data_IF_193466510033
#
_entry.id   IF_193466510033
#
_cell.length_a   1.000
_cell.length_b   1.000
_cell.length_c   1.000
_cell.angle_alpha   90.00
_cell.angle_beta   90.00
_cell.angle_gamma   90.00
#
_symmetry.space_group_name_H-M   'P 1'
#
loop_
_entity.id
_entity.type
_entity.pdbx_description
1 polymer ?
#
# COMPACT_ATOMS: atom_id res chain seq x y z
N UNK A 1 28.38 14.38 1.09
CA UNK A 1 29.64 14.08 0.89
C UNK A 1 30.73 14.56 2.11
N UNK A 2 30.79 15.69 2.42
CA UNK A 2 31.46 16.10 3.83
C UNK A 2 30.59 15.46 4.76
N UNK A 3 29.34 14.90 5.12
CA UNK A 3 28.84 14.36 5.92
C UNK A 3 29.86 12.67 6.31
N UNK A 4 30.12 11.94 5.07
CA UNK A 4 30.65 10.52 5.22
C UNK A 4 31.91 10.30 5.24
N UNK A 5 32.77 11.87 4.61
CA UNK A 5 34.17 12.04 5.30
C UNK A 5 34.31 12.33 6.43
N UNK A 6 33.64 12.99 7.33
CA UNK A 6 33.11 13.11 8.49
C UNK A 6 33.32 12.13 9.65
N UNK A 7 32.24 11.20 9.26
CA UNK A 7 31.96 9.20 9.97
C UNK A 7 33.19 8.87 9.47
N UNK A 8 33.79 9.17 8.56
CA UNK A 8 35.50 8.42 8.16
C UNK A 8 36.56 9.23 9.05
N UNK A 9 36.46 10.07 9.36
CA UNK A 9 36.92 10.81 10.79
C UNK A 9 36.88 10.09 12.10
N UNK A 10 35.83 9.74 12.51
CA UNK A 10 35.13 9.80 13.49
C UNK A 10 35.51 8.07 13.69
N UNK A 11 36.29 6.91 12.58
CA UNK A 11 36.60 5.64 12.53
C UNK A 11 35.57 5.04 12.03
N UNK A 12 34.37 5.61 11.56
CA UNK A 12 33.43 4.55 10.96
C UNK A 12 33.71 3.85 9.30
N UNK A 13 33.96 3.04 8.94
CA UNK A 13 33.95 2.36 8.21
C UNK A 13 33.03 2.78 6.71
N UNK A 14 33.64 3.47 5.57
CA UNK A 14 32.71 3.68 4.18
C UNK A 14 33.49 3.74 3.27
N UNK A 15 32.57 3.42 2.41
CA UNK A 15 33.09 3.20 0.65
C UNK A 15 33.61 3.83 0.06
N UNK A 16 34.77 3.63 -0.49
CA UNK A 16 35.89 4.53 -0.97
C UNK A 16 35.76 4.58 -2.29
N UNK A 17 34.68 4.00 -3.43
CA UNK A 17 34.27 4.30 -3.94
C UNK A 17 33.10 5.61 -4.27
N UNK A 18 32.77 5.71 -2.97
CA UNK A 18 32.21 7.03 -3.14
C UNK A 18 32.66 8.29 -3.53
N UNK A 19 31.67 8.76 -5.03
CA UNK A 19 32.35 10.14 -5.14
C UNK A 19 31.49 11.60 -5.48
N UNK A 20 32.03 12.51 -5.01
CA UNK A 20 30.55 13.65 -5.81
C UNK A 20 31.07 13.79 -7.17
N UNK A 21 29.77 13.70 -7.70
CA UNK A 21 29.26 14.10 -9.37
C UNK A 21 28.65 15.47 -9.19
N UNK A 22 29.35 16.02 -10.64
CA UNK A 22 29.13 17.26 -11.21
C UNK A 22 27.67 17.40 -12.15
N UNK A 23 26.66 16.81 -11.91
CA UNK A 23 25.35 16.43 -13.20
C UNK A 23 25.33 15.22 -13.66
N UNK A 24 24.64 14.92 -14.72
CA UNK A 24 24.26 13.19 -15.20
C UNK A 24 25.46 12.35 -15.41
N UNK A 25 26.13 13.22 -16.37
CA UNK A 25 27.48 12.91 -17.05
C UNK A 25 28.00 11.99 -16.52
N UNK A 26 28.85 13.03 -15.32
CA UNK A 26 29.90 12.60 -14.68
C UNK A 26 28.94 10.58 -13.48
N UNK A 27 27.69 11.25 -13.44
CA UNK A 27 26.80 10.14 -12.39
C UNK A 27 26.94 8.73 -13.43
N UNK A 28 26.76 8.98 -14.85
CA UNK A 28 26.74 7.72 -15.42
C UNK A 28 27.99 7.40 -15.74
N UNK A 29 28.86 8.08 -15.80
CA UNK A 29 30.52 7.79 -15.70
C UNK A 29 31.19 7.02 -14.67
N UNK A 30 30.28 7.49 -13.57
CA UNK A 30 30.76 6.93 -12.29
C UNK A 30 30.31 5.27 -11.84
N UNK A 31 29.17 5.05 -12.62
CA UNK A 31 27.67 3.80 -12.83
C UNK A 31 28.90 2.79 -13.60
N UNK A 32 29.33 3.51 -14.69
CA UNK A 32 29.83 2.66 -15.42
C UNK A 32 31.30 1.77 -15.22
N UNK A 33 32.12 2.67 -14.50
CA UNK A 33 33.05 2.00 -13.73
C UNK A 33 32.95 1.45 -12.57
N UNK A 34 32.02 1.60 -11.19
CA UNK A 34 31.43 0.51 -10.96
C UNK A 34 31.06 -0.67 -11.50
N UNK A 35 29.79 -0.47 -12.49
CA UNK A 35 29.59 -1.92 -12.72
C UNK A 35 30.69 -2.73 -13.55
N UNK A 36 31.83 -2.07 -14.43
CA UNK A 36 33.17 -3.09 -14.75
C UNK A 36 33.86 -3.52 -13.88
N UNK A 37 33.97 -2.84 -12.19
CA UNK A 37 34.42 -3.39 -11.69
C UNK A 37 33.75 -4.15 -10.29
N UNK A 38 32.44 -4.54 -10.90
CA UNK A 38 31.67 -4.97 -9.89
C UNK A 38 32.14 -6.72 -9.50
N UNK A 39 32.63 -7.66 -10.27
CA UNK A 39 32.99 -8.53 -10.21
C UNK A 39 34.35 -8.65 -9.59
N UNK A 40 35.14 -7.98 -9.67
CA UNK A 40 36.47 -7.42 -8.36
C UNK A 40 35.96 -7.52 -7.03
N UNK A 41 35.15 -6.52 -6.53
CA UNK A 41 34.60 -6.60 -5.58
C UNK A 41 34.66 -7.32 -4.93
N UNK A 42 35.36 -7.69 -2.95
CA UNK A 42 34.90 -8.75 -2.25
C UNK A 42 33.52 -8.36 -1.49
N UNK A 43 32.69 -7.94 -2.38
CA UNK A 43 31.51 -7.83 -1.70
C UNK A 43 30.57 -7.66 -3.15
N UNK A 44 29.39 -8.12 -2.50
CA UNK A 44 27.93 -8.06 -3.93
C UNK A 44 27.31 -6.45 -3.92
N UNK A 45 27.16 -6.11 -4.60
CA UNK A 45 26.53 -4.68 -5.17
C UNK A 45 25.29 -4.87 -5.92
N UNK A 46 23.98 -4.13 -5.75
CA UNK A 46 23.36 -3.97 -7.07
C UNK A 46 22.60 -2.63 -8.02
N UNK A 47 23.63 -2.05 -7.34
CA UNK A 47 24.13 -0.51 -8.08
C UNK A 47 24.56 0.31 -7.46
N UNK A 48 24.34 1.93 -7.89
CA UNK A 48 24.55 2.96 -7.47
C UNK A 48 23.77 3.72 -6.51
N UNK A 49 23.73 3.99 -5.45
CA UNK A 49 22.72 5.70 -5.08
C UNK A 49 22.76 6.82 -5.04
N UNK A 50 22.84 7.65 -6.33
CA UNK A 50 22.82 9.24 -6.36
C UNK A 50 21.85 9.75 -5.29
N UNK A 51 22.57 10.82 -4.68
CA UNK A 51 21.80 11.67 -3.56
C UNK A 51 22.35 12.99 -3.68
N UNK A 52 21.23 14.00 -3.57
CA UNK A 52 21.49 15.40 -3.66
C UNK A 52 22.84 15.70 -2.46
N UNK A 53 23.71 16.47 -2.80
CA UNK A 53 24.53 16.31 -1.69
C UNK A 53 24.40 17.27 -0.77
N UNK A 54 23.77 18.37 -1.21
CA UNK A 54 23.31 19.90 -0.42
C UNK A 54 22.11 19.39 0.77
N UNK A 55 22.44 19.06 1.83
CA UNK A 55 21.10 18.67 3.32
C UNK A 55 20.02 19.78 3.43
N UNK A 56 20.63 20.98 3.21
CA UNK A 56 19.08 21.63 3.33
C UNK A 56 17.74 21.32 1.93
N UNK A 57 18.68 20.96 1.21
CA UNK A 57 18.02 20.63 0.26
C UNK A 57 16.97 19.33 0.26
N UNK A 58 17.78 18.07 0.85
CA UNK A 58 17.20 17.16 1.28
C UNK A 58 15.78 17.32 2.08
N UNK A 59 16.34 18.27 3.45
CA UNK A 59 15.14 18.38 3.94
C UNK A 59 13.54 19.14 3.30
N UNK A 60 14.05 19.94 2.36
CA UNK A 60 13.17 20.58 1.67
C UNK A 60 12.34 19.67 0.59
N UNK A 61 13.09 18.75 0.51
CA UNK A 61 13.12 17.59 -0.95
C UNK A 61 12.19 16.46 -0.11
N UNK A 62 12.29 16.67 1.02
CA UNK A 62 11.49 15.71 2.30
C UNK A 62 11.63 13.59 1.64
N UNK A 63 9.93 13.47 1.64
CA UNK A 63 10.15 12.15 1.82
C UNK A 63 8.63 11.82 0.63
N UNK A 64 8.84 10.57 0.13
CA UNK A 64 6.95 10.08 -0.27
C UNK A 64 6.66 8.90 0.75
N UNK A 65 5.88 8.08 1.00
CA UNK A 65 5.41 7.37 1.88
C UNK A 65 6.44 6.42 2.36
N UNK A 66 7.21 6.24 1.63
CA UNK A 66 8.79 4.88 2.22
C UNK A 66 9.86 5.23 1.51
N UNK A 67 9.67 5.99 0.90
CA UNK A 67 11.32 6.51 -0.12
C UNK A 67 11.27 7.88 -0.01
N UNK A 68 12.83 8.64 0.21
CA UNK A 68 12.92 10.38 0.04
C UNK A 68 12.95 10.34 -1.39
N UNK A 69 12.91 12.07 -1.77
CA UNK A 69 12.81 12.55 -2.85
C UNK A 69 14.23 12.84 -3.20
N UNK A 70 14.85 13.31 -2.26
CA UNK A 70 16.43 13.31 -3.10
C UNK A 70 17.64 12.52 -3.07
N UNK A 71 17.14 11.09 -3.04
CA UNK A 71 17.85 9.92 -3.52
C UNK A 71 17.37 8.92 -4.72
N UNK A 72 17.69 8.53 -5.39
CA UNK A 72 17.85 7.37 -6.58
C UNK A 72 18.62 5.82 -6.54
N UNK A 73 18.39 4.66 -6.32
CA UNK A 73 19.13 3.57 -6.23
C UNK A 73 19.14 3.51 -8.30
N UNK A 74 20.29 3.54 -8.68
CA UNK A 74 20.45 3.33 -10.03
C UNK A 74 20.92 1.69 -10.15
N UNK A 75 20.04 0.84 -10.58
CA UNK A 75 20.58 -0.74 -10.32
C UNK A 75 21.08 -1.18 -11.69
N UNK A 76 22.36 -2.23 -11.03
CA UNK A 76 23.03 -2.47 -12.38
C UNK A 76 21.38 -3.85 -13.27
N UNK A 77 21.99 -3.94 -14.80
CA UNK A 77 21.53 -5.12 -15.07
C UNK A 77 20.92 -6.38 -14.46
N UNK A 78 20.20 -6.70 -14.24
CA UNK A 78 19.59 -7.92 -13.70
C UNK A 78 20.13 -9.14 -14.48
N UNK A 79 20.88 -9.83 -13.72
CA UNK A 79 21.18 -11.28 -14.47
C UNK A 79 19.81 -12.34 -14.70
N UNK A 80 20.29 -12.86 -15.96
CA UNK A 80 19.49 -13.08 -16.52
C UNK A 80 19.69 -14.82 -17.02
N UNK A 81 18.66 -15.77 -16.41
CA UNK A 81 19.29 -16.92 -17.03
C UNK A 81 18.08 -17.78 -17.84
N UNK A 82 18.35 -18.25 -18.35
CA UNK A 82 17.51 -18.91 -19.42
C UNK A 82 17.04 -20.59 -18.77
N UNK A 83 15.67 -21.08 -18.69
CA UNK A 83 15.02 -22.01 -17.95
C UNK A 83 13.71 -22.50 -18.59
N UNK A 84 13.31 -24.00 -18.04
CA UNK A 84 11.98 -24.27 -18.70
C UNK A 84 11.13 -24.09 -17.70
N UNK A 85 9.81 -23.58 -18.61
CA UNK A 85 8.76 -23.08 -18.13
C UNK A 85 7.78 -24.64 -17.53
N UNK A 86 7.77 -25.47 -16.72
CA UNK A 86 7.16 -26.23 -16.25
C UNK A 86 5.53 -26.39 -16.32
N UNK A 87 5.06 -25.43 -15.73
CA UNK A 87 3.20 -25.14 -15.16
C UNK A 87 3.00 -23.21 -15.59
N UNK A 88 2.05 -23.11 -15.67
CA UNK A 88 1.32 -21.71 -14.95
C UNK A 88 0.52 -21.77 -14.18
N UNK A 89 0.21 -21.53 -12.86
CA UNK A 89 -0.29 -21.89 -11.94
C UNK A 89 -1.10 -20.41 -11.53
N UNK A 90 -2.51 -20.88 -10.70
CA UNK A 90 -3.04 -19.54 -11.07
C UNK A 90 -3.69 -19.32 -9.54
N UNK A 91 -2.47 -18.53 -8.94
CA UNK A 91 -2.89 -17.91 -7.31
C UNK A 91 -3.90 -17.18 -7.13
N UNK A 92 -5.17 -17.02 -6.33
CA UNK A 92 -6.07 -15.96 -6.23
C UNK A 92 -5.71 -15.46 -4.76
N UNK A 93 -5.61 -14.00 -4.57
CA UNK A 93 -5.08 -13.65 -3.81
C UNK A 93 -6.44 -12.98 -3.06
N UNK A 94 -6.06 -12.01 -1.89
CA UNK A 94 -6.69 -11.86 -1.12
C UNK A 94 -8.31 -10.88 -2.15
N UNK A 95 -8.10 -10.20 -2.63
CA UNK A 95 -9.31 -9.25 -3.35
C UNK A 95 -9.54 -10.21 -4.40
N UNK A 96 -9.79 -11.55 -4.69
CA UNK A 96 -9.79 -12.66 -5.55
C UNK A 96 -9.05 -12.01 -7.03
N UNK A 97 -7.84 -11.44 -6.66
CA UNK A 97 -7.04 -11.49 -7.99
C UNK A 97 -6.52 -12.54 -8.53
N UNK A 98 -6.93 -13.28 -9.60
CA UNK A 98 -5.74 -14.11 -9.82
C UNK A 98 -4.85 -13.99 -10.70
N UNK A 99 -3.69 -14.19 -10.28
CA UNK A 99 -2.27 -13.96 -10.30
C UNK A 99 -1.67 -14.81 -11.07
N UNK A 100 -1.23 -15.17 -12.00
CA UNK A 100 -0.55 -16.29 -12.67
C UNK A 100 0.94 -16.52 -12.19
N UNK A 101 1.42 -17.53 -12.04
CA UNK A 101 2.87 -17.25 -11.29
C UNK A 101 3.11 -18.89 -12.53
N UNK A 102 4.61 -18.72 -13.05
CA UNK A 102 5.42 -19.95 -13.62
C UNK A 102 6.05 -20.93 -12.55
N UNK A 103 6.15 -22.07 -12.80
CA UNK A 103 6.70 -22.76 -12.25
C UNK A 103 7.68 -23.42 -13.27
N UNK A 104 8.38 -23.33 -12.44
CA UNK A 104 10.12 -23.54 -13.52
C UNK A 104 10.75 -24.23 -13.20
N UNK A 105 11.60 -24.70 -13.63
CA UNK A 105 13.25 -26.01 -13.54
C UNK A 105 13.94 -25.34 -12.65
N UNK A 106 14.57 -25.47 -11.84
CA UNK A 106 15.21 -24.87 -11.00
C UNK A 106 16.45 -24.16 -11.51
N UNK A 107 16.83 -22.86 -11.46
CA UNK A 107 17.64 -22.50 -12.07
C UNK A 107 18.64 -20.89 -11.46
N UNK A 108 19.87 -20.95 -11.11
CA UNK A 108 20.51 -19.69 -10.64
C UNK A 108 20.33 -18.83 -11.23
N UNK A 109 19.72 -17.44 -10.73
CA UNK A 109 20.02 -16.17 -10.88
C UNK A 109 20.33 -15.43 -10.26
N UNK A 110 22.10 -14.99 -10.12
CA UNK A 110 21.98 -14.12 -9.19
C UNK A 110 22.23 -14.58 -7.79
N UNK A 111 22.76 -15.58 -7.51
CA UNK A 111 23.83 -16.43 -6.76
C UNK A 111 22.32 -17.52 -5.68
N UNK A 112 21.01 -17.07 -6.50
CA UNK A 112 19.69 -17.76 -5.75
C UNK A 112 19.60 -18.74 -7.00
N UNK A 113 18.93 -19.86 -6.05
CA UNK A 113 17.78 -20.60 -6.99
C UNK A 113 16.61 -20.31 -7.26
N UNK A 114 15.88 -20.01 -8.11
CA UNK A 114 14.46 -19.43 -8.76
C UNK A 114 13.88 -20.93 -9.04
N UNK A 115 13.01 -21.20 -8.77
CA UNK A 115 11.58 -22.11 -9.16
C UNK A 115 10.49 -21.64 -9.66
N UNK A 116 10.42 -20.11 -9.26
CA UNK A 116 8.86 -19.23 -9.20
C UNK A 116 8.86 -18.12 -9.94
N UNK A 117 8.36 -17.81 -10.71
CA UNK A 117 8.28 -16.41 -11.50
C UNK A 117 6.81 -16.22 -11.69
N UNK A 118 6.86 -14.30 -11.17
CA UNK A 118 5.45 -14.30 -11.69
C UNK A 118 5.15 -13.71 -13.14
N UNK A 119 4.01 -13.80 -13.63
CA UNK A 119 3.29 -13.82 -14.82
C UNK A 119 2.35 -12.45 -14.84
N UNK A 120 2.72 -11.75 -13.84
CA UNK A 120 1.71 -10.72 -13.50
C UNK A 120 0.69 -10.68 -13.80
N UNK A 121 0.14 -10.61 -15.21
CA UNK A 121 -1.28 -10.97 -15.37
C UNK A 121 -1.84 -11.94 -16.51
N UNK A 122 -2.67 -12.23 -17.14
CA UNK A 122 -3.11 -12.54 -18.22
C UNK A 122 -2.89 -11.67 -19.52
N UNK A 123 -2.87 -10.52 -19.77
CA UNK A 123 -1.89 -9.88 -20.87
C UNK A 123 -0.67 -9.69 -20.71
N UNK A 124 -0.06 -9.62 -19.94
CA UNK A 124 1.49 -10.14 -19.71
C UNK A 124 1.94 -11.16 -20.19
N UNK A 125 0.99 -12.40 -20.02
CA UNK A 125 1.23 -14.00 -20.77
C UNK A 125 0.84 -14.02 -22.31
N UNK A 126 -0.10 -13.14 -22.61
CA UNK A 126 -0.36 -12.66 -24.30
C UNK A 126 0.65 -11.59 -24.85
N UNK A 127 1.20 -11.55 -24.37
CA UNK A 127 2.57 -10.51 -24.80
C UNK A 127 2.31 -9.22 -24.82
N UNK A 128 1.66 -8.55 -23.75
CA UNK A 128 1.09 -7.18 -23.68
C UNK A 128 1.45 -6.76 -22.57
N UNK A 129 1.72 -5.36 -22.67
CA UNK A 129 1.75 -4.70 -21.27
C UNK A 129 0.66 -4.12 -20.31
N UNK A 130 0.37 -3.80 -19.23
CA UNK A 130 -1.36 -3.00 -19.11
C UNK A 130 -1.63 -1.87 -19.34
N UNK A 131 -1.26 -1.69 -20.78
CA UNK A 131 -1.70 -0.58 -21.58
C UNK A 131 -2.63 -1.11 -22.60
N UNK A 132 -2.16 -2.68 -22.89
CA UNK A 132 -2.09 -3.12 -23.59
C UNK A 132 -1.47 -3.11 -24.99
N UNK A 133 -0.10 -2.58 -24.82
CA UNK A 133 1.10 -2.41 -25.83
C UNK A 133 1.62 -3.54 -26.09
N UNK A 134 1.70 -4.14 -27.46
CA UNK A 134 2.66 -5.40 -28.09
C UNK A 134 4.47 -5.30 -26.69
N UNK A 135 4.62 -6.36 -26.32
CA UNK A 135 5.71 -6.48 -25.75
C UNK A 135 6.59 -7.97 -26.14
N UNK A 136 7.71 -8.12 -25.93
CA UNK A 136 8.23 -9.47 -26.63
C UNK A 136 8.29 -9.66 -27.96
N UNK A 137 8.01 -9.00 -28.45
CA UNK A 137 7.50 -8.95 -30.09
C UNK A 137 5.94 -9.44 -30.18
N UNK A 138 5.83 -9.52 -29.03
CA UNK A 138 3.90 -10.36 -29.29
C UNK A 138 3.70 -11.63 -29.46
N UNK A 139 4.81 -12.26 -28.73
CA UNK A 139 4.91 -14.13 -27.87
C UNK A 139 4.26 -13.73 -26.64
N UNK A 140 3.64 -14.71 -26.72
CA UNK A 140 2.84 -15.16 -25.81
C UNK A 140 3.58 -15.95 -24.92
N UNK A 141 3.50 -16.20 -23.85
CA UNK A 141 4.45 -17.33 -23.12
C UNK A 141 3.11 -18.89 -22.79
N UNK A 142 3.95 -19.58 -22.69
CA UNK A 142 3.18 -21.28 -23.10
C UNK A 142 3.98 -22.32 -21.53
N UNK A 143 3.25 -23.22 -21.36
CA UNK A 143 3.70 -24.22 -21.06
C UNK A 143 4.70 -25.05 -21.70
N UNK A 144 6.05 -25.13 -21.17
CA UNK A 144 6.32 -25.92 -21.76
C UNK A 144 7.40 -24.62 -22.65
N UNK A 145 7.74 -23.53 -22.86
CA UNK A 145 8.69 -22.86 -22.92
C UNK A 145 10.20 -22.55 -22.42
N UNK A 146 11.05 -22.38 -23.23
CA UNK A 146 12.28 -22.02 -22.62
C UNK A 146 12.48 -20.48 -22.52
N UNK A 147 12.24 -19.98 -21.50
CA UNK A 147 12.05 -18.60 -20.63
C UNK A 147 13.29 -17.80 -20.22
N UNK A 148 13.16 -16.63 -20.47
CA UNK A 148 14.36 -15.76 -19.56
C UNK A 148 13.75 -15.31 -18.46
N UNK A 149 14.82 -15.92 -17.23
CA UNK A 149 14.27 -15.39 -15.72
C UNK A 149 15.05 -14.55 -15.81
N UNK A 150 14.69 -13.37 -14.85
CA UNK A 150 15.44 -12.26 -13.82
C UNK A 150 14.80 -11.70 -12.69
N UNK A 151 15.67 -11.54 -12.00
CA UNK A 151 15.04 -10.70 -10.17
C UNK A 151 14.88 -8.84 -11.09
N UNK A 152 13.76 -8.82 -10.71
CA UNK A 152 13.23 -7.15 -10.46
C UNK A 152 13.74 -6.92 -9.02
N UNK A 153 14.97 -5.95 -9.47
CA UNK A 153 15.21 -5.17 -8.17
C UNK A 153 15.97 -6.48 -6.92
N UNK A 154 16.61 -7.50 -7.79
CA UNK A 154 17.45 -8.64 -6.89
C UNK A 154 16.21 -9.10 -6.05
N UNK A 155 15.26 -9.23 -6.25
CA UNK A 155 14.26 -9.72 -5.31
C UNK A 155 13.33 -10.77 -5.51
N UNK A 156 12.01 -10.18 -6.63
CA UNK A 156 11.15 -10.79 -7.31
C UNK A 156 11.87 -11.64 -8.44
N UNK A 157 11.36 -12.76 -9.01
CA UNK A 157 11.54 -13.11 -10.08
C UNK A 157 10.86 -13.13 -11.28
N UNK A 158 10.72 -12.52 -12.43
CA UNK A 158 10.05 -12.10 -13.78
C UNK A 158 10.86 -12.85 -14.66
N UNK A 159 9.80 -13.91 -15.69
CA UNK A 159 9.70 -14.20 -16.85
C UNK A 159 10.22 -12.55 -17.79
N UNK A 160 11.56 -12.08 -18.67
CA UNK A 160 11.54 -10.97 -19.57
C UNK A 160 11.09 -11.29 -20.61
N UNK A 161 11.27 -12.48 -21.00
CA UNK A 161 11.29 -12.77 -22.40
C UNK A 161 10.99 -14.38 -22.95
N UNK A 162 10.84 -15.30 -24.13
CA UNK A 162 10.46 -16.93 -24.24
C UNK A 162 11.61 -17.35 -25.43
N UNK A 163 12.01 -17.96 -25.73
CA UNK A 163 13.40 -18.53 -26.66
C UNK A 163 12.31 -19.29 -27.82
N UNK A 164 11.94 -18.55 -28.61
CA UNK A 164 10.51 -19.11 -29.52
C UNK A 164 11.23 -19.80 -30.41
N UNK A 165 13.11 -20.24 -30.81
CA UNK A 165 13.72 -21.21 -31.35
C UNK A 165 13.17 -22.07 -30.98
N UNK A 166 13.22 -22.30 -29.68
CA UNK A 166 12.73 -23.72 -28.90
C UNK A 166 11.53 -24.48 -28.82
N UNK A 167 10.48 -23.85 -29.46
CA UNK A 167 9.26 -23.94 -29.14
C UNK A 167 9.07 -24.73 -29.87
N UNK A 168 8.39 -25.98 -29.24
CA UNK A 168 7.62 -27.08 -29.90
C UNK A 168 6.54 -26.80 -30.84
N UNK A 169 6.34 -27.46 -32.00
CA UNK A 169 5.27 -27.10 -32.57
C UNK A 169 3.92 -27.27 -32.21
N UNK A 170 4.02 -28.12 -31.02
CA UNK A 170 2.28 -28.74 -30.58
C UNK A 170 1.97 -28.00 -29.25
N UNK A 171 2.96 -26.99 -29.09
CA UNK A 171 2.91 -25.60 -27.82
C UNK A 171 1.41 -25.20 -27.86
N UNK A 172 0.26 -25.36 -26.55
CA UNK A 172 -0.85 -24.81 -26.65
C UNK A 172 -0.58 -23.60 -26.16
N UNK A 173 -1.18 -22.60 -26.81
CA UNK A 173 -1.18 -21.12 -26.34
C UNK A 173 -2.10 -21.34 -24.84
N UNK A 174 -1.77 -20.32 -23.92
CA UNK A 174 -2.37 -20.73 -22.00
C UNK A 174 -3.88 -19.99 -21.92
N UNK A 175 -4.75 -20.70 -21.92
CA UNK A 175 -6.30 -20.52 -21.32
C UNK A 175 -5.87 -20.14 -19.88
N UNK A 176 -6.33 -18.58 -19.91
CA UNK A 176 -6.03 -18.15 -18.58
C UNK A 176 -7.89 -18.47 -18.22
N UNK A 177 -8.22 -18.91 -16.92
CA UNK A 177 -9.30 -19.64 -16.31
C UNK A 177 -10.44 -18.33 -16.26
N UNK A 178 -11.81 -18.74 -16.88
CA UNK A 178 -13.15 -18.10 -16.76
C UNK A 178 -13.65 -18.52 -15.46
N UNK A 179 -13.22 -19.71 -14.55
CA UNK A 179 -13.70 -19.93 -13.02
C UNK A 179 -12.30 -19.88 -11.86
N UNK A 180 -12.94 -19.55 -10.83
CA UNK A 180 -11.60 -19.67 -9.75
C UNK A 180 -11.17 -20.83 -9.90
N UNK A 181 -10.02 -21.28 -9.59
CA UNK A 181 -9.09 -22.19 -9.22
C UNK A 181 -9.86 -22.88 -7.70
N UNK A 182 -9.76 -21.94 -6.80
CA UNK A 182 -10.16 -21.97 -5.09
C UNK A 182 -11.67 -22.15 -5.22
N UNK A 183 -12.71 -21.33 -5.50
CA UNK A 183 -13.71 -22.12 -5.20
C UNK A 183 -15.47 -22.11 -6.53
N UNK A 184 -14.52 -22.11 -7.87
CA UNK A 184 -15.15 -22.37 -8.94
C UNK A 184 -16.24 -21.08 -9.36
N UNK A 185 -16.43 -19.99 -8.41
CA UNK A 185 -16.88 -18.89 -8.75
C UNK A 185 -16.53 -18.56 -10.39
N UNK A 186 -17.26 -17.24 -10.73
CA UNK A 186 -16.98 -16.97 -11.79
C UNK A 186 -15.73 -16.18 -11.43
N UNK A 187 -14.65 -15.90 -12.86
CA UNK A 187 -13.60 -15.01 -12.81
C UNK A 187 -13.50 -14.19 -13.79
N UNK A 188 -14.46 -13.31 -13.71
CA UNK A 188 -14.09 -11.85 -14.38
C UNK A 188 -12.90 -10.57 -14.07
N UNK A 189 -12.87 -9.84 -15.48
CA UNK A 189 -11.75 -8.47 -15.87
C UNK A 189 -13.23 -7.23 -15.59
N UNK A 190 -13.23 -7.06 -14.51
CA UNK A 190 -13.83 -5.96 -14.47
C UNK A 190 -13.82 -4.37 -15.36
N UNK A 191 -14.29 -3.61 -15.93
CA UNK A 191 -13.94 -2.48 -16.97
C UNK A 191 -12.89 -1.57 -16.18
N UNK A 192 -11.67 -1.23 -16.76
CA UNK A 192 -10.56 -0.51 -16.09
C UNK A 192 -9.71 -1.42 -15.66
N UNK A 193 -9.86 -2.72 -15.18
CA UNK A 193 -8.99 -3.51 -14.08
C UNK A 193 -8.11 -4.01 -15.83
N UNK A 194 -6.63 -4.56 -14.93
CA UNK A 194 -5.93 -5.68 -16.10
C UNK A 194 -5.85 -6.81 -15.29
N UNK A 195 -6.46 -7.29 -14.54
CA UNK A 195 -6.49 -8.70 -13.58
C UNK A 195 -7.79 -8.98 -13.78
N UNK A 196 -8.42 -10.50 -14.46
CA UNK A 196 -9.23 -11.34 -13.34
C UNK A 196 -9.49 -11.14 -12.27
N UNK A 197 -10.64 -11.78 -12.06
CA UNK A 197 -10.94 -11.78 -10.52
C UNK A 197 -11.75 -12.73 -10.08
N UNK A 198 -11.94 -13.22 -9.18
CA UNK A 198 -12.50 -14.54 -8.52
C UNK A 198 -13.95 -13.28 -7.85
N UNK A 199 -15.21 -13.97 -8.34
CA UNK A 199 -15.81 -12.57 -7.58
C UNK A 199 -17.16 -13.44 -6.56
N UNK A 200 -16.42 -14.39 -6.11
CA UNK A 200 -17.01 -15.58 -4.58
C UNK A 200 -16.51 -14.39 -3.64
N UNK A 201 -15.81 -13.71 -3.30
CA UNK A 201 -15.62 -12.74 -2.54
C UNK A 201 -15.88 -13.98 -1.21
N UNK A 202 -16.41 -13.84 -0.10
CA UNK A 202 -15.81 -14.31 0.98
C UNK A 202 -16.32 -15.72 1.48
N UNK A 203 -16.86 -16.02 0.28
CA UNK A 203 -17.36 -17.61 0.00
C UNK A 203 -16.16 -18.35 -0.56
N UNK A 204 -14.99 -17.64 -1.48
CA UNK A 204 -14.34 -18.21 -1.87
C UNK A 204 -12.73 -18.59 -0.88
N UNK A 205 -12.35 -19.51 -0.38
CA UNK A 205 -11.42 -19.65 0.65
C UNK A 205 -10.72 -19.67 0.70
N UNK A 206 -9.60 -19.30 -0.59
CA UNK A 206 -8.71 -18.38 -0.93
C UNK A 206 -8.73 -17.02 -0.51
N UNK A 207 -9.86 -16.73 -0.54
CA UNK A 207 -9.64 -14.58 -0.50
C UNK A 207 -10.24 -14.70 1.09
N UNK A 208 -10.66 -15.34 1.80
CA UNK A 208 -11.33 -15.82 3.09
C UNK A 208 -10.11 -16.20 3.62
N UNK A 209 -9.10 -16.65 3.52
CA UNK A 209 -8.13 -17.24 4.27
C UNK A 209 -6.84 -15.80 4.00
N UNK A 210 -6.67 -15.59 3.01
CA UNK A 210 -5.98 -14.23 2.73
C UNK A 210 -6.54 -12.92 3.38
N UNK A 211 -7.40 -12.72 3.35
CA UNK A 211 -8.32 -11.36 4.55
C UNK A 211 -8.13 -11.83 6.03
N UNK A 212 -8.29 -13.51 6.29
CA UNK A 212 -7.21 -12.96 7.52
C UNK A 212 -6.24 -13.08 7.84
N UNK A 213 -5.18 -13.67 7.03
CA UNK A 213 -3.87 -12.87 7.10
C UNK A 213 -3.54 -12.10 7.02
N UNK A 214 -3.98 -11.01 6.27
CA UNK A 214 -3.90 -9.89 6.34
C UNK A 214 -4.58 -9.08 7.22
N UNK A 215 -5.44 -9.38 7.71
CA UNK A 215 -6.25 -8.83 9.32
C UNK A 215 -5.30 -8.78 10.23
N UNK A 216 -4.30 -9.97 10.45
CA UNK A 216 -3.22 -10.09 11.88
C UNK A 216 -1.87 -10.16 11.04
N UNK A 217 -1.90 -9.08 10.12
CA UNK A 217 -0.53 -8.72 9.78
C UNK A 217 0.16 -7.72 10.24
N UNK A 218 1.40 -7.31 10.05
CA UNK A 218 2.06 -6.15 10.81
C UNK A 218 1.52 -4.91 10.68
N UNK A 219 1.18 -5.01 9.30
CA UNK A 219 0.72 -3.25 9.16
C UNK A 219 -0.46 -3.56 9.97
N UNK A 220 -1.23 -4.30 10.02
CA UNK A 220 -2.96 -4.42 10.58
C UNK A 220 -3.01 -4.01 11.69
N UNK A 221 -3.35 -5.92 12.87
CA UNK A 221 -3.35 -6.27 14.23
C UNK A 221 -2.41 -6.42 14.64
N UNK A 222 -1.29 -6.95 13.92
CA UNK A 222 0.21 -7.37 14.29
C UNK A 222 0.09 -8.73 15.23
N UNK A 223 -0.12 -9.19 15.71
CA UNK A 223 -0.49 -10.35 15.87
C UNK A 223 0.23 -11.46 16.09
N UNK A 224 0.94 -11.19 16.84
CA UNK A 224 2.33 -12.33 16.89
C UNK A 224 1.61 -13.82 17.51
N UNK A 225 2.40 -14.94 16.45
CA UNK A 225 2.22 -16.09 16.24
C UNK A 225 0.70 -16.65 15.71
N UNK A 226 0.58 -15.52 15.20
CA UNK A 226 -0.91 -15.84 14.38
C UNK A 226 -0.03 -15.70 12.76
N UNK A 227 0.68 -16.19 12.34
CA UNK A 227 0.70 -16.01 10.46
C UNK A 227 -0.21 -16.68 9.73
N UNK A 228 0.16 -16.84 8.16
CA UNK A 228 -0.54 -17.52 7.30
C UNK A 228 -0.70 -19.13 7.61
N UNK A 229 0.31 -19.62 8.13
CA UNK A 229 0.29 -21.10 8.14
C UNK A 229 -0.76 -21.15 9.79
N UNK A 230 -0.97 -20.80 10.67
CA UNK A 230 -2.02 -20.67 11.49
C UNK A 230 -3.31 -20.53 11.06
N UNK A 231 -3.57 -18.95 10.83
CA UNK A 231 -4.78 -19.05 9.64
C UNK A 231 -5.37 -19.87 9.16
N UNK A 232 -4.94 -20.54 7.95
CA UNK A 232 -5.15 -21.61 7.13
C UNK A 232 -5.82 -23.02 7.92
N UNK A 233 -4.62 -22.77 9.12
CA UNK A 233 -4.77 -24.45 9.74
C UNK A 233 -6.17 -23.85 10.44
N UNK A 234 -6.44 -23.12 11.06
CA UNK A 234 -7.59 -22.52 12.36
C UNK A 234 -8.93 -22.59 11.23
N UNK A 235 -8.59 -22.01 9.90
CA UNK A 235 -9.82 -21.77 9.06
C UNK A 235 -10.25 -23.21 8.39
N UNK A 236 -9.27 -24.08 8.09
CA UNK A 236 -9.86 -25.43 7.75
C UNK A 236 -10.22 -26.02 8.69
N UNK A 237 -9.87 -26.21 10.28
CA UNK A 237 -10.96 -26.69 11.69
C UNK A 237 -11.78 -25.91 11.48
N UNK A 238 -12.07 -25.00 10.98
CA UNK A 238 -13.35 -24.16 11.03
C UNK A 238 -13.68 -23.62 12.44
N UNK A 239 -12.04 -23.02 12.83
CA UNK A 239 -12.37 -22.41 14.12
C UNK A 239 -11.97 -20.76 13.79
N UNK A 240 -11.54 -20.22 12.85
CA UNK A 240 -11.62 -18.86 12.74
C UNK A 240 -12.15 -18.72 11.35
N UNK A 241 -13.25 -18.21 10.69
CA UNK A 241 -14.28 -18.03 9.46
C UNK A 241 -14.08 -16.58 9.66
N UNK A 242 -14.22 -16.01 10.54
CA UNK A 242 -14.07 -14.52 10.45
C UNK A 242 -13.41 -13.67 11.34
N UNK A 243 -12.92 -11.93 11.50
CA UNK A 243 -12.37 -12.20 12.41
C UNK A 243 -12.75 -11.57 13.63
N UNK A 244 -13.77 -11.72 13.94
CA UNK A 244 -14.47 -12.25 15.44
C UNK A 244 -13.92 -13.36 16.18
N UNK A 245 -13.90 -14.22 15.28
CA UNK A 245 -13.60 -15.78 15.72
C UNK A 245 -12.09 -15.34 16.20
N UNK A 246 -11.02 -14.83 15.87
CA UNK A 246 -10.00 -14.59 16.06
C UNK A 246 -10.11 -14.07 17.47
N UNK A 247 -11.25 -13.35 18.42
CA UNK A 247 -11.02 -12.70 19.57
C UNK A 247 -11.69 -13.96 20.80
N UNK A 248 -12.37 -14.84 19.60
CA UNK A 248 -13.20 -15.91 20.57
C UNK A 248 -12.47 -17.03 20.95
N UNK A 249 -11.30 -17.11 19.93
CA UNK A 249 -10.24 -18.37 19.65
C UNK A 249 -10.06 -18.65 21.67
N UNK A 250 -9.87 -17.80 22.55
CA UNK A 250 -9.62 -18.24 24.53
C UNK A 250 -10.49 -19.19 24.43
N UNK A 251 -11.59 -18.30 24.40
CA UNK A 251 -13.14 -18.39 25.00
C UNK A 251 -13.50 -20.10 24.65
N UNK A 252 -13.02 -20.27 23.21
CA UNK A 252 -13.47 -21.74 22.91
C UNK A 252 -12.61 -22.65 22.95
N UNK A 253 -11.64 -22.31 23.15
CA UNK A 253 -10.40 -23.74 22.98
C UNK A 253 -9.12 -23.33 23.97
N UNK A 254 -9.48 -22.28 24.84
CA UNK A 254 -8.57 -22.57 26.03
C UNK A 254 -8.35 -23.78 26.80
N UNK A 255 -9.98 -23.97 27.19
CA UNK A 255 -10.59 -25.79 28.08
C UNK A 255 -11.21 -26.49 26.63
N UNK A 256 -11.66 -27.57 27.61
CA UNK A 256 -12.24 -28.67 27.15
C UNK A 256 -10.93 -29.62 26.73
N UNK A 257 -11.88 -30.36 25.42
CA UNK A 257 -11.23 -31.47 24.72
C UNK A 257 -10.30 -31.27 23.20
N UNK A 258 -10.94 -30.20 22.67
CA UNK A 258 -10.47 -29.19 21.77
C UNK A 258 -9.40 -28.09 21.91
N UNK A 259 -8.41 -28.26 23.05
CA UNK A 259 -7.64 -27.36 23.64
C UNK A 259 -6.58 -26.86 22.84
N UNK A 260 -6.32 -25.84 21.95
CA UNK A 260 -5.14 -25.15 21.61
C UNK A 260 -3.98 -26.01 21.73
N UNK A 261 -3.69 -26.36 23.01
CA UNK A 261 -2.23 -26.97 23.88
C UNK A 261 -2.26 -28.37 23.01
N UNK A 262 -3.30 -28.90 23.33
CA UNK A 262 -3.46 -30.13 22.57
C UNK A 262 -3.10 -30.70 21.41
N UNK A 263 -3.41 -29.82 20.53
CA UNK A 263 -2.67 -29.80 18.73
C UNK A 263 -1.47 -29.80 18.26
N UNK A 264 -0.98 -30.90 17.22
CA UNK A 264 0.54 -30.52 16.68
C UNK A 264 1.20 -29.29 16.62
N UNK A 265 2.36 -28.72 16.65
CA UNK A 265 2.70 -27.99 16.62
C UNK A 265 2.15 -26.43 18.13
N UNK A 266 1.68 -27.00 18.74
CA UNK A 266 1.09 -26.27 20.22
C UNK A 266 1.71 -26.99 21.22
N UNK A 267 2.00 -25.78 22.43
CA UNK A 267 2.32 -26.23 23.69
C UNK A 267 1.81 -25.16 24.53
N UNK A 268 1.13 -25.65 25.94
CA UNK A 268 0.61 -24.24 26.63
C UNK A 268 0.89 -23.38 26.67
N UNK A 269 2.59 -23.07 26.75
CA UNK A 269 3.43 -21.67 26.44
C UNK A 269 2.77 -20.76 25.18
N UNK A 270 3.10 -21.57 23.81
CA UNK A 270 2.51 -21.10 22.58
C UNK A 270 1.10 -20.67 22.58
N UNK A 271 0.20 -21.44 22.57
CA UNK A 271 -1.05 -21.32 23.02
C UNK A 271 -1.10 -19.88 24.08
N UNK A 272 -1.00 -20.04 24.95
CA UNK A 272 -1.13 -18.32 25.86
C UNK A 272 -0.46 -17.38 25.54
N UNK A 273 0.85 -17.69 24.71
CA UNK A 273 1.15 -16.21 24.20
C UNK A 273 0.10 -16.12 22.94
N UNK A 274 -0.28 -16.72 22.43
CA UNK A 274 -1.24 -16.40 21.28
C UNK A 274 -2.38 -16.10 21.70
N UNK A 275 -3.45 -16.19 22.99
CA UNK A 275 -3.98 -15.67 23.88
C UNK A 275 -3.64 -14.36 23.91
N UNK A 276 -2.56 -14.13 24.66
CA UNK A 276 -2.70 -12.97 25.29
C UNK A 276 -2.24 -11.86 24.05
N UNK A 277 -1.37 -12.07 23.19
CA UNK A 277 -1.15 -11.39 21.69
C UNK A 277 -2.92 -11.05 21.39
N UNK A 278 -3.40 -11.93 20.62
CA UNK A 278 -4.83 -11.69 20.71
C UNK A 278 -5.68 -10.86 21.72
N UNK A 279 -5.68 -10.95 22.82
CA UNK A 279 -6.06 -9.47 24.17
C UNK A 279 -5.43 -8.38 23.58
N UNK A 280 -4.38 -8.49 23.57
CA UNK A 280 -3.67 -7.04 23.52
C UNK A 280 -4.03 -6.04 22.22
N UNK A 281 -4.44 -6.78 21.20
CA UNK A 281 -4.92 -6.45 20.09
C UNK A 281 -6.70 -6.23 20.22
N UNK A 282 -7.30 -6.10 21.21
CA UNK A 282 -9.17 -5.40 21.71
C UNK A 282 -8.72 -4.24 21.19
N UNK A 283 -7.96 -3.50 22.15
CA UNK A 283 -8.09 -1.79 22.37
C UNK A 283 -7.46 -1.65 20.81
N UNK A 284 -7.58 -1.03 20.04
CA UNK A 284 -6.69 -0.63 18.47
C UNK A 284 -7.26 0.84 17.75
N UNK A 285 -6.44 1.53 17.20
CA UNK A 285 -6.99 2.48 16.69
C UNK A 285 -7.99 2.38 15.10
N UNK A 286 -8.41 3.61 15.33
CA UNK A 286 -9.44 3.04 14.31
C UNK A 286 -8.65 3.07 12.80
N UNK A 287 -7.56 3.78 12.67
CA UNK A 287 -7.01 3.54 10.89
C UNK A 287 -6.55 2.28 10.81
N UNK A 288 -6.25 1.87 11.98
CA UNK A 288 -5.20 0.27 12.25
C UNK A 288 -6.74 -0.87 11.89
N UNK A 289 -7.77 -0.81 12.32
CA UNK A 289 -9.15 -1.20 11.75
C UNK A 289 -9.49 -1.01 10.61
N UNK A 290 -9.66 0.11 10.13
CA UNK A 290 -10.23 0.15 8.55
C UNK A 290 -9.35 -0.48 7.72
N UNK A 291 -7.99 -0.50 7.85
CA UNK A 291 -6.74 -0.98 6.95
C UNK A 291 -6.58 -2.50 7.32
N UNK A 292 -7.49 -3.28 8.01
CA UNK A 292 -7.33 -4.51 8.63
C UNK A 292 -8.12 -5.20 7.73
N UNK A 293 -9.42 -4.23 7.96
CA UNK A 293 -10.71 -5.16 7.02
C UNK A 293 -10.71 -5.01 5.34
N UNK A 294 -9.40 -4.81 4.69
CA UNK A 294 -8.62 -5.05 3.82
C UNK A 294 -9.79 -4.46 2.48
N UNK A 295 -10.38 -3.85 2.83
CA UNK A 295 -11.44 -2.83 2.24
C UNK A 295 -10.43 -2.85 0.17
N UNK A 296 -10.75 -3.36 -0.96
CA UNK A 296 -10.21 -2.93 -2.19
C UNK A 296 -10.38 -1.38 -2.62
N UNK A 297 -9.04 -0.98 -2.21
CA UNK A 297 -8.39 0.15 -2.52
C UNK A 297 -8.08 0.91 -1.53
N UNK A 298 -8.46 0.41 -0.34
CA UNK A 298 -8.29 1.31 0.95
C UNK A 298 -6.98 0.98 1.75
N UNK A 299 -5.61 1.39 1.14
CA UNK A 299 -4.31 1.53 1.92
C UNK A 299 -4.07 1.91 3.27
N UNK A 300 -3.28 1.48 3.56
CA UNK A 300 -2.58 2.09 5.25
C UNK A 300 -2.94 3.41 5.27
N UNK A 301 -1.90 4.32 3.97
CA UNK A 301 -2.66 6.04 4.07
C UNK A 301 -4.03 6.34 3.90
N UNK A 302 -4.99 5.22 3.05
CA UNK A 302 -6.15 5.83 2.73
C UNK A 302 -6.80 5.61 4.26
N UNK A 303 -6.56 4.53 5.16
CA UNK A 303 -7.18 4.15 6.36
C UNK A 303 -6.81 5.28 7.27
N UNK A 304 -5.61 5.69 7.45
CA UNK A 304 -5.56 7.09 8.30
C UNK A 304 -6.12 7.70 7.54
N UNK A 305 -6.30 8.64 6.79
CA UNK A 305 -7.02 9.92 6.12
C UNK A 305 -8.18 9.56 6.81
N UNK A 306 -9.26 8.42 6.37
CA UNK A 306 -10.56 8.11 6.80
C UNK A 306 -10.63 8.25 8.29
N UNK A 307 -9.93 7.58 9.38
CA UNK A 307 -9.13 7.93 10.80
C UNK A 307 -9.56 9.52 10.80
N UNK A 308 -7.99 9.87 10.80
CA UNK A 308 -8.55 11.46 10.84
C UNK A 308 -9.58 12.45 10.49
N UNK A 309 -10.73 11.83 9.56
CA UNK A 309 -11.60 13.07 8.82
C UNK A 309 -12.64 12.48 9.84
N UNK A 310 -12.99 11.28 9.90
CA UNK A 310 -13.97 10.65 10.92
C UNK A 310 -14.10 11.00 12.70
N UNK A 311 -12.63 10.85 12.90
CA UNK A 311 -11.95 10.80 14.19
C UNK A 311 -12.24 9.34 15.18
N UNK A 312 -13.95 8.95 14.87
CA UNK A 312 -14.41 8.04 15.70
C UNK A 312 -15.06 6.76 14.24
N UNK A 313 -15.24 5.55 15.21
CA UNK A 313 -16.01 4.31 14.14
C UNK A 313 -17.32 4.97 14.07
N UNK A 314 -17.92 5.24 14.92
CA UNK A 314 -19.31 5.57 14.85
C UNK A 314 -19.68 7.38 14.20
N UNK A 315 -19.03 7.68 13.89
CA UNK A 315 -19.27 9.31 12.61
C UNK A 315 -18.71 8.46 11.93
N UNK A 316 -17.87 7.28 11.46
CA UNK A 316 -17.47 7.15 9.78
C UNK A 316 -18.89 6.14 9.94
N UNK A 317 -19.51 4.98 10.73
CA UNK A 317 -20.37 4.46 10.19
C UNK A 317 -21.68 5.13 9.79
N UNK A 318 -22.01 6.16 10.93
CA UNK A 318 -23.46 6.76 10.40
C UNK A 318 -22.88 7.40 8.90
N UNK A 319 -21.87 8.47 8.92
CA UNK A 319 -21.48 8.75 7.28
C UNK A 319 -21.41 8.21 6.43
N UNK A 320 -21.22 6.81 6.66
CA UNK A 320 -21.37 5.91 5.35
C UNK A 320 -22.70 5.21 5.05
N UNK A 321 -23.48 5.07 6.41
CA UNK A 321 -24.75 4.42 6.50
C UNK A 321 -25.58 5.88 4.73
N UNK A 322 -25.28 7.17 5.79
CA UNK A 322 -25.86 8.41 5.09
C UNK A 322 -25.62 8.58 3.53
N UNK A 323 -24.25 8.47 3.48
CA UNK A 323 -23.91 8.05 1.85
C UNK A 323 -24.11 6.93 0.95
N UNK A 324 -25.16 6.05 1.60
CA UNK A 324 -25.58 4.95 0.86
C UNK A 324 -26.06 5.11 -0.83
N UNK A 325 -26.74 6.14 -0.98
CA UNK A 325 -27.05 7.42 -2.55
C UNK A 325 -25.89 7.11 -3.43
N UNK A 326 -24.79 7.53 -2.87
CA UNK A 326 -23.40 7.95 -3.35
C UNK A 326 -23.67 9.58 -3.94
N UNK A 327 -24.95 10.20 -3.24
CA UNK A 327 -25.17 11.56 -3.72
C UNK A 327 -25.56 12.03 -1.87
N UNK A 328 -25.49 13.27 -1.85
CA UNK A 328 -25.88 14.09 -0.68
C UNK A 328 -24.68 14.58 0.08
N UNK A 329 -24.61 15.28 1.35
CA UNK A 329 -24.03 15.85 2.28
C UNK A 329 -22.91 14.90 2.34
N UNK A 330 -23.02 13.72 3.39
CA UNK A 330 -22.14 12.49 3.14
C UNK A 330 -21.27 12.27 2.56
N UNK A 331 -21.80 11.79 1.19
CA UNK A 331 -21.20 11.59 -0.23
C UNK A 331 -20.03 12.42 -0.30
N UNK A 332 -20.55 13.94 -0.10
CA UNK A 332 -19.44 15.50 -0.65
C UNK A 332 -18.48 15.06 0.41
N UNK A 333 -18.96 14.91 1.75
CA UNK A 333 -18.00 14.87 2.79
C UNK A 333 -16.91 14.17 2.34
N UNK A 334 -16.88 12.46 2.55
CA UNK A 334 -16.00 11.47 1.71
C UNK A 334 -15.28 12.35 0.59
N UNK A 335 -16.00 12.50 -0.20
CA UNK A 335 -15.31 13.32 -1.50
C UNK A 335 -14.16 14.15 -1.31
N UNK A 336 -14.32 15.01 -0.46
CA UNK A 336 -13.76 15.94 0.21
C UNK A 336 -12.16 15.82 0.55
N UNK A 337 -12.32 14.78 1.05
CA UNK A 337 -11.09 14.06 1.70
C UNK A 337 -9.91 14.08 0.74
N UNK A 338 -8.70 15.20 0.90
CA UNK A 338 -7.79 14.78 -0.34
C UNK A 338 -7.33 13.49 -0.34
N UNK A 339 -6.91 12.84 -1.52
CA UNK A 339 -6.83 11.79 -1.67
C UNK A 339 -7.34 10.56 -1.53
N UNK A 340 -8.73 10.68 -1.34
CA UNK A 340 -9.86 9.63 -1.34
C UNK A 340 -10.60 10.13 -3.26
N UNK A 341 -10.15 9.37 -3.85
CA UNK A 341 -11.10 9.34 -5.33
C UNK A 341 -12.33 8.53 -5.18
N UNK A 342 -13.33 8.70 -6.11
CA UNK A 342 -14.66 8.20 -6.63
C UNK A 342 -14.86 6.51 -5.85
N UNK A 343 -13.67 5.87 -6.54
CA UNK A 343 -13.35 4.30 -6.81
C UNK A 343 -13.01 3.73 -4.77
N UNK A 344 -12.49 4.55 -4.55
CA UNK A 344 -12.03 4.40 -3.26
C UNK A 344 -13.63 4.52 -2.22
N UNK A 345 -14.17 5.91 -2.44
CA UNK A 345 -15.30 6.25 -2.02
C UNK A 345 -16.49 5.07 -2.07
N UNK A 346 -16.94 4.60 -3.21
CA UNK A 346 -17.56 3.98 -3.53
C UNK A 346 -17.23 2.09 -2.59
N UNK A 347 -16.37 2.12 -2.80
CA UNK A 347 -15.67 0.32 -1.81
C UNK A 347 -16.11 0.48 -0.34
N UNK A 348 -15.27 1.97 0.07
CA UNK A 348 -16.06 2.06 1.80
C UNK A 348 -17.61 2.58 1.73
N UNK A 349 -18.18 2.75 1.37
CA UNK A 349 -19.97 2.97 1.59
C UNK A 349 -20.24 1.39 1.27
N UNK A 350 -19.94 1.08 -0.21
CA UNK A 350 -20.27 -0.70 -0.31
C UNK A 350 -19.97 -1.52 0.78
N UNK A 351 -18.78 -1.18 1.61
CA UNK A 351 -18.64 -2.43 2.34
C UNK A 351 -19.30 -2.12 3.78
N UNK A 352 -20.04 -0.59 4.00
CA UNK A 352 -20.93 -0.33 5.18
C UNK A 352 -22.55 -1.39 4.93
N UNK A 353 -22.92 -0.57 3.37
CA UNK A 353 -24.10 -1.33 2.97
C UNK A 353 -24.49 -2.35 2.60
N UNK A 354 -23.09 -3.32 2.23
CA UNK A 354 -23.44 -4.96 2.13
C UNK A 354 -23.94 -5.47 3.51
N UNK A 355 -24.99 -6.28 3.55
CA UNK A 355 -25.98 -6.95 4.45
C UNK A 355 -24.97 -8.23 5.26
N UNK A 356 -24.05 -8.76 4.35
CA UNK A 356 -23.26 -9.84 4.88
C UNK A 356 -21.56 -9.19 5.40
N UNK A 357 -21.37 -8.34 4.78
CA UNK A 357 -20.15 -7.76 4.79
C UNK A 357 -20.28 -6.60 6.12
N UNK A 358 -21.25 -6.08 6.17
CA UNK A 358 -21.69 -5.31 7.37
C UNK A 358 -21.93 -6.17 9.19
N UNK A 359 -22.32 -7.33 8.89
CA UNK A 359 -22.81 -8.41 10.12
C UNK A 359 -21.11 -8.68 10.53
N UNK A 360 -20.07 -8.96 9.84
CA UNK A 360 -18.87 -9.29 9.92
C UNK A 360 -18.23 -8.23 10.49
N UNK A 361 -18.30 -7.13 10.18
CA UNK A 361 -17.64 -5.90 10.95
C UNK A 361 -18.13 -5.60 12.13
N UNK A 362 -19.56 -5.65 12.24
CA UNK A 362 -20.38 -5.40 13.39
C UNK A 362 -19.74 -6.73 14.42
N UNK A 363 -19.67 -7.68 14.33
CA UNK A 363 -19.44 -8.83 15.25
C UNK A 363 -17.86 -8.75 15.46
N UNK A 364 -16.87 -8.04 14.86
CA UNK A 364 -15.66 -7.64 15.22
C UNK A 364 -15.85 -6.35 15.74
N UNK A 365 -16.48 -5.55 15.78
CA UNK A 365 -16.79 -4.10 16.55
C UNK A 365 -17.05 -4.67 18.10
N UNK A 366 -17.89 -5.46 18.33
CA UNK A 366 -18.52 -6.30 19.45
C UNK A 366 -17.11 -6.81 20.18
N UNK A 367 -16.23 -7.52 19.77
CA UNK A 367 -14.94 -7.69 20.35
C UNK A 367 -13.83 -6.69 20.91
N UNK A 368 -14.05 -5.15 20.22
CA UNK A 368 -13.15 -4.14 20.32
C UNK A 368 -13.62 -3.37 21.08
N UNK A 369 -12.40 -2.77 21.49
CA UNK A 369 -12.82 -1.05 22.05
C UNK A 369 -11.76 -0.78 20.92
N UNK A 370 -12.72 0.41 20.36
CA UNK A 370 -11.91 1.10 18.65
C UNK A 370 -11.26 2.52 19.43
N UNK A 371 -10.07 3.13 19.37
CA UNK A 371 -9.99 4.12 19.79
C UNK A 371 -9.97 5.31 19.16
N UNK A 372 -10.64 6.66 19.58
CA UNK A 372 -10.75 7.70 18.25
C UNK A 372 -9.58 8.42 18.20
N UNK A 373 -9.49 9.23 16.73
CA UNK A 373 -8.25 9.52 16.83
C UNK A 373 -7.82 10.83 17.77
N UNK A 374 -7.19 11.09 18.66
CA UNK A 374 -6.98 12.42 18.96
C UNK A 374 -5.98 13.18 18.37
N UNK A 375 -6.89 14.22 17.68
CA UNK A 375 -5.49 15.33 17.28
C UNK A 375 -4.33 15.71 18.29
N UNK A 376 -3.08 15.82 18.37
CA UNK A 376 -2.22 16.45 19.19
C UNK A 376 -2.20 18.13 18.79
N UNK A 377 -3.39 18.83 18.61
CA UNK A 377 -3.88 20.14 18.42
C UNK A 377 -2.92 20.80 19.70
N UNK A 378 -2.44 22.04 19.03
CA UNK A 378 -1.73 23.35 19.35
C UNK A 378 -2.73 23.91 19.83
N UNK A 379 -2.82 23.70 21.01
CA UNK A 379 -4.53 24.41 21.75
C UNK A 379 -4.26 25.80 21.49
N UNK A 380 -5.35 26.66 20.49
CA UNK A 380 -5.40 28.22 20.97
C UNK A 380 -4.86 28.54 19.38
N UNK A 381 -4.85 27.92 18.85
CA UNK A 381 -4.54 28.25 17.16
C UNK A 381 -5.56 28.79 16.67
N UNK A 382 -5.32 30.29 16.18
CA UNK A 382 -6.58 30.96 14.75
C UNK A 382 -6.92 29.68 14.07
N UNK A 383 -6.78 28.72 13.70
CA UNK A 383 -6.39 27.83 12.50
C UNK A 383 -7.75 26.84 13.34
N UNK A 384 -7.67 26.32 14.33
CA UNK A 384 -8.46 25.18 15.17
C UNK A 384 -10.03 25.26 14.44
N UNK A 385 -10.05 23.98 14.13
CA UNK A 385 -11.59 23.35 13.66
C UNK A 385 -12.07 24.51 11.98
N UNK A 386 -11.14 25.32 11.62
CA UNK A 386 -11.33 25.27 10.35
C UNK A 386 -11.35 24.42 9.38
N UNK A 387 -12.06 24.88 8.59
CA UNK A 387 -12.06 23.45 7.16
C UNK A 387 -11.00 24.95 5.68
N UNK A 388 -10.00 24.51 5.30
CA UNK A 388 -9.47 25.37 4.99
C UNK A 388 -8.87 24.92 3.49
N UNK A 389 -9.13 25.46 2.12
CA UNK A 389 -9.16 24.99 1.21
C UNK A 389 -7.90 25.53 0.05
N UNK A 390 -6.24 24.45 -0.56
CA UNK A 390 -5.70 25.30 -0.96
C UNK A 390 -6.32 25.14 -2.53
N UNK A 391 -5.62 26.09 -3.29
CA UNK A 391 -6.15 26.47 -4.86
C UNK A 391 -5.24 27.19 -5.70
N UNK A 392 -5.41 26.96 -6.77
CA UNK A 392 -4.08 27.70 -7.68
C UNK A 392 -2.60 26.90 -7.84
N UNK A 393 -2.14 27.51 -8.49
CA UNK A 393 -0.63 27.12 -8.31
C UNK A 393 -0.15 28.12 -6.74
N UNK A 394 0.44 27.41 -6.41
CA UNK A 394 1.40 27.86 -4.93
C UNK A 394 2.44 28.14 -5.37
N UNK A 395 3.26 29.48 -5.27
CA UNK A 395 4.33 29.95 -5.77
C UNK A 395 5.62 30.12 -4.38
N UNK A 396 4.98 30.52 -3.34
CA UNK A 396 6.01 30.72 -2.40
C UNK A 396 6.41 29.08 -1.27
N UNK A 397 5.29 28.42 -1.55
CA UNK A 397 5.46 27.09 -0.48
C UNK A 397 4.62 26.06 -1.76
N UNK A 398 4.79 24.89 -1.55
CA UNK A 398 4.37 23.59 -2.19
C UNK A 398 2.85 23.26 -1.43
N UNK A 399 2.20 23.04 -2.18
CA UNK A 399 0.83 22.14 -1.76
C UNK A 399 0.48 21.14 -1.07
N UNK A 400 1.95 20.51 -0.49
CA UNK A 400 1.81 19.46 0.54
C UNK A 400 2.22 20.42 1.66
N UNK A 401 3.46 21.80 1.78
CA UNK A 401 4.14 22.78 2.78
C UNK A 401 2.72 22.97 3.71
N UNK A 402 1.84 23.81 2.59
CA UNK A 402 0.28 24.32 2.94
C UNK A 402 -0.39 23.31 3.54
N UNK A 403 -0.74 22.13 3.42
CA UNK A 403 -1.46 21.62 4.06
C UNK A 403 -0.99 20.50 5.29
N UNK A 404 0.22 20.37 5.22
CA UNK A 404 0.93 20.22 6.76
C UNK A 404 0.87 21.18 7.27
N UNK A 405 1.20 22.11 7.61
CA UNK A 405 1.12 23.80 8.11
C UNK A 405 -0.43 23.66 8.57
N UNK A 406 -0.97 24.00 8.11
CA UNK A 406 -2.65 24.46 7.91
C UNK A 406 -2.98 22.80 9.47
N UNK A 407 -2.70 21.34 8.69
CA UNK A 407 -3.38 20.23 9.83
C UNK A 407 -2.13 20.30 11.40
N UNK A 408 -1.13 21.31 11.40
CA UNK A 408 -0.26 21.21 12.11
C UNK A 408 -0.99 22.17 13.25
N UNK A 409 -1.42 22.72 12.29
CA UNK A 409 -2.51 24.29 13.25
C UNK A 409 -3.80 24.12 13.70
N UNK A 410 -4.27 22.78 13.87
CA UNK A 410 -5.46 22.62 13.85
C UNK A 410 -6.53 22.36 13.15
N UNK A 411 -6.00 23.17 11.72
CA UNK A 411 -6.90 23.22 10.47
C UNK A 411 -7.87 21.45 9.56
N UNK A 412 -8.80 21.34 9.29
CA UNK A 412 -9.04 20.37 8.46
C UNK A 412 -8.80 21.03 6.90
N UNK A 413 -8.06 20.43 5.93
CA UNK A 413 -7.61 20.38 4.77
C UNK A 413 -8.51 19.72 3.89
N UNK A 414 -9.30 20.32 3.04
CA UNK A 414 -10.56 20.01 1.87
C UNK A 414 -9.76 20.18 0.59
N UNK A 415 -10.37 19.36 -0.47
CA UNK A 415 -10.33 19.63 -1.61
C UNK A 415 -11.18 20.19 -2.30
N UNK A 416 -12.25 20.68 -2.07
CA UNK A 416 -13.28 21.11 -2.59
C UNK A 416 -14.06 22.13 -1.52
N UNK A 417 -14.16 23.33 -2.27
CA UNK A 417 -15.11 24.69 -1.49
C UNK A 417 -16.86 23.96 -1.65
N UNK A 418 -16.97 24.24 -0.54
CA UNK A 418 -18.54 24.17 -0.19
C UNK A 418 -19.21 25.04 1.02
N UNK A 419 -20.39 24.83 1.78
CA UNK A 419 -20.70 25.90 2.65
C UNK A 419 -20.22 25.93 4.07
N UNK A 420 -19.75 24.59 4.17
CA UNK A 420 -19.05 24.42 5.61
C UNK A 420 -17.03 24.87 5.43
N UNK A 421 -16.31 25.48 4.35
CA UNK A 421 -15.38 25.93 4.12
C UNK A 421 -15.46 27.34 5.13
N UNK A 422 -13.94 27.52 5.68
CA UNK A 422 -14.22 28.86 6.49
C UNK A 422 -13.35 29.82 5.50
N UNK A 423 -12.43 29.00 4.88
CA UNK A 423 -10.83 29.35 4.26
C UNK A 423 -10.69 29.12 2.99
N UNK A 424 -10.17 29.94 2.16
CA UNK A 424 -9.40 29.11 0.78
C UNK A 424 -8.03 30.06 0.79
N UNK A 425 -7.29 29.35 0.62
CA UNK A 425 -5.98 30.28 -0.03
C UNK A 425 -5.80 30.11 -1.52
N UNK A 426 -5.73 30.95 -2.36
CA UNK A 426 -5.79 31.22 -3.32
C UNK A 426 -4.17 31.58 -4.18
N UNK A 427 -3.78 30.73 -5.03
CA UNK A 427 -2.63 31.35 -5.77
C UNK A 427 -3.20 31.57 -7.58
N UNK A 428 -2.51 32.31 -8.26
CA UNK A 428 -2.25 32.24 -9.94
C UNK A 428 -2.79 30.93 -10.26
N UNK A 429 -4.08 31.38 -10.52
CA UNK A 429 -4.72 29.98 -11.55
C UNK A 429 -5.55 29.33 -11.10
N UNK A 430 -6.17 29.64 -9.80
CA UNK A 430 -7.91 29.42 -8.97
C UNK A 430 -8.88 29.39 -9.36
N UNK A 431 -8.80 29.65 -10.43
CA UNK A 431 -10.27 30.15 -11.22
C UNK A 431 -11.64 29.67 -10.62
N UNK A 432 -12.08 28.36 -10.41
CA UNK A 432 -13.06 27.71 -10.32
C UNK A 432 -13.18 27.71 -8.85
N UNK A 433 -12.57 27.22 -8.08
CA UNK A 433 -12.67 27.02 -6.80
C UNK A 433 -12.37 28.66 -6.12
N UNK A 434 -11.72 29.31 -6.37
CA UNK A 434 -12.36 30.89 -6.01
C UNK A 434 -13.20 31.73 -5.96
N UNK A 435 -13.76 31.54 -7.43
CA UNK A 435 -14.81 32.47 -7.65
C UNK A 435 -16.08 31.44 -6.94
N UNK A 436 -16.41 30.11 -6.07
CA UNK A 436 -17.06 29.21 -5.61
C UNK A 436 -17.11 29.77 -4.13
N UNK A 437 -15.56 30.39 -3.60
CA UNK A 437 -15.43 30.69 -2.52
C UNK A 437 -16.12 31.75 -2.10
N UNK A 438 -15.97 32.88 -2.81
CA UNK A 438 -16.49 34.15 -2.73
C UNK A 438 -18.15 34.22 -3.37
N UNK A 439 -18.51 33.58 -4.06
CA UNK A 439 -20.25 33.08 -4.71
C UNK A 439 -20.42 33.05 -2.93
N UNK A 440 -19.97 31.82 -2.01
CA UNK A 440 -20.07 31.38 -0.66
C UNK A 440 -20.26 32.39 0.31
N UNK A 441 -19.95 33.32 -0.04
CA UNK A 441 -18.86 33.99 1.10
C UNK A 441 -17.86 33.68 1.86
N UNK A 442 -17.30 32.93 1.91
CA UNK A 442 -15.50 32.38 1.91
C UNK A 442 -14.69 33.24 2.24
N UNK A 443 -13.81 33.53 3.21
CA UNK A 443 -12.71 33.96 3.24
C UNK A 443 -11.84 33.66 2.23
N UNK A 444 -11.88 34.57 1.89
CA UNK A 444 -9.97 33.94 0.63
C UNK A 444 -9.02 34.94 1.25
N UNK A 445 -7.79 34.20 0.88
CA UNK A 445 -6.53 34.82 1.39
C UNK A 445 -5.42 34.41 0.16
N UNK A 446 -4.27 35.35 0.09
CA UNK A 446 -3.26 35.35 -1.07
C UNK A 446 -2.43 34.40 -0.03
N UNK A 447 -1.31 33.73 -0.83
CA UNK A 447 0.14 33.09 -0.43
C UNK A 447 0.87 33.41 0.80
N UNK A 448 1.01 34.85 0.31
CA UNK A 448 1.89 35.65 1.28
C UNK A 448 0.84 36.28 3.02
N UNK A 449 -0.65 36.32 2.55
CA UNK A 449 -1.32 36.11 4.07
C UNK A 449 -1.41 34.91 4.57
N UNK A 450 -1.54 33.98 4.17
CA UNK A 450 -1.25 32.34 4.52
C UNK A 450 0.25 32.07 5.32
N UNK A 451 0.97 32.69 4.76
CA UNK A 451 2.19 32.60 5.19
C UNK A 451 2.35 33.36 7.06
N UNK A 452 2.14 34.88 6.54
CA UNK A 452 1.86 35.61 7.79
C UNK A 452 0.91 34.85 8.61
N UNK A 453 -0.29 34.37 8.70
CA UNK A 453 -1.20 33.89 9.63
C UNK A 453 -0.08 32.58 10.73
N UNK A 454 0.26 31.52 9.55
CA UNK A 454 0.84 30.36 10.11
C UNK A 454 2.45 31.11 10.70
N UNK A 455 2.95 32.10 10.53
CA UNK A 455 4.20 32.39 10.95
C UNK A 455 3.86 33.13 12.27
N UNK A 456 3.01 34.26 12.27
CA UNK A 456 2.32 34.74 13.71
C UNK A 456 2.47 33.83 14.69
N UNK A 457 1.48 32.49 14.42
CA UNK A 457 1.58 31.62 15.14
C UNK A 457 2.53 30.54 16.00
N UNK A 458 3.67 30.98 15.00
CA UNK A 458 5.42 30.38 15.61
C UNK A 458 5.92 30.91 16.64
N UNK A 459 5.60 32.16 17.27
CA UNK A 459 6.03 32.99 18.12
C UNK A 459 5.13 33.52 19.35
N UNK A 460 3.85 32.62 19.35
CA UNK A 460 3.21 32.42 20.51
C UNK A 460 3.40 31.44 21.45
N UNK A 461 4.35 30.38 21.06
CA UNK A 461 4.45 29.22 21.78
C UNK A 461 5.75 29.56 22.28
N UNK A 462 6.31 30.45 22.60
CA UNK A 462 7.56 31.03 23.16
C UNK A 462 7.60 31.60 24.52
N UNK A 463 6.35 31.71 25.22
CA UNK A 463 6.18 32.14 26.62
C UNK A 463 6.41 31.04 27.53
#
# INVERSE_FOLDING_TARGET
YNAINRLRKFGFSTNDLTKKCYGPKELISHYNNISNKRADLGYDIDGVVYKVDNLSYQDRLGFRSTTPRWAIAHKFPAEIAQTWLESIEIQVGRTGALSPVARLKPVNVGGVIVSNATLHNEDYIKGKDSKGNIIRGGNDIREGDWVYVYRAGDVIPKISDVDVSKRISTSKSYTFPSFCPECNSPSERIEGDSVARCIGGITCPAQAVQGLAHFVSRGAFDIDGLGNKQIEQFYQLGWVKEPADIFKLKLRYENGIKRLENRDGWGQKSANNLFNAIESKRIIPLNKMLYALGIRHVGETSATLLSKHYKSFDNLKKSMNEAKSLEGSSWSDLMSIDGVGEILAKAVVQIFNNPAQRQIIDNLVEELVIEDEIENIVSGSPLEGMVVVFTGSLELMSRSEAKISAEKFGAKVSGSVSKKTDLVVSGPGAGSKEKKAIELGVKVLSESEWLKLINLNNFSDAK
#
